data_IF_215504793932
#
_entry.id   IF_215504793932
#
_cell.length_a   1.000
_cell.length_b   1.000
_cell.length_c   1.000
_cell.angle_alpha   90.00
_cell.angle_beta   90.00
_cell.angle_gamma   90.00
#
_symmetry.space_group_name_H-M   'P 1'
#
loop_
_entity.id
_entity.type
_entity.pdbx_description
1 polymer ?
#
# COMPACT_ATOMS: atom_id res chain seq x y z
N UNK A 1 -12.23 -1.54 -9.33
CA UNK A 1 -10.94 -1.31 -10.31
C UNK A 1 -11.42 -1.86 -11.40
N UNK A 2 -10.90 -1.11 -12.87
CA UNK A 2 -10.93 -1.86 -14.01
C UNK A 2 -10.67 -3.17 -14.18
N UNK A 3 -10.67 -3.98 -14.92
CA UNK A 3 -10.26 -5.46 -15.31
C UNK A 3 -8.64 -5.08 -16.26
N UNK A 4 -7.83 -5.47 -15.51
CA UNK A 4 -6.40 -5.63 -16.61
C UNK A 4 -5.89 -4.40 -15.66
N UNK A 5 -6.35 -3.60 -15.07
CA UNK A 5 -5.97 -2.51 -14.02
C UNK A 5 -4.07 -2.28 -13.59
N UNK A 6 -3.34 -1.69 -13.86
CA UNK A 6 -1.72 -1.83 -13.86
C UNK A 6 -1.77 -1.10 -12.49
N UNK A 7 -1.45 -2.09 -10.85
CA UNK A 7 -0.96 -1.32 -9.77
C UNK A 7 0.37 -1.64 -9.22
N UNK A 8 0.99 -0.54 -8.13
CA UNK A 8 1.78 -0.71 -7.45
C UNK A 8 0.88 -1.51 -6.14
N UNK A 9 1.74 -2.40 -5.36
CA UNK A 9 1.55 -2.91 -4.70
C UNK A 9 1.92 -2.54 -3.30
N UNK A 10 1.02 -2.11 -2.01
CA UNK A 10 1.86 -0.88 -1.02
C UNK A 10 1.75 -1.64 -0.34
N UNK A 11 2.84 -2.26 1.17
CA UNK A 11 2.52 -3.15 2.20
C UNK A 11 3.36 -1.97 3.14
N UNK A 12 2.41 -1.98 4.56
CA UNK A 12 2.93 -1.40 5.71
C UNK A 12 2.99 -2.50 6.98
N UNK A 13 3.82 -2.77 7.79
CA UNK A 13 3.95 -3.58 8.72
C UNK A 13 4.66 -3.02 9.59
N UNK A 14 4.32 -3.66 11.08
CA UNK A 14 5.17 -3.80 11.95
C UNK A 14 6.40 -4.62 11.77
N UNK A 15 7.64 -4.48 12.66
CA UNK A 15 8.81 -4.60 12.41
C UNK A 15 9.00 -5.97 12.54
N UNK A 16 8.08 -6.27 14.16
CA UNK A 16 8.54 -7.61 14.23
C UNK A 16 7.05 -8.54 13.74
N UNK A 17 7.00 -7.98 12.67
CA UNK A 17 5.98 -9.16 11.24
C UNK A 17 7.75 -9.85 10.56
N UNK A 18 7.38 -10.80 10.60
CA UNK A 18 8.49 -11.58 10.08
C UNK A 18 8.08 -12.02 8.27
N UNK A 19 6.53 -12.64 8.59
CA UNK A 19 5.78 -13.35 7.03
C UNK A 19 5.18 -12.01 6.18
N UNK A 20 6.25 -10.81 6.69
CA UNK A 20 5.33 -9.43 5.31
C UNK A 20 5.57 -9.99 3.88
N UNK A 21 6.34 -11.12 3.60
CA UNK A 21 6.41 -11.03 1.99
C UNK A 21 6.01 -12.37 1.98
N UNK A 22 5.47 -12.94 2.45
CA UNK A 22 4.17 -13.75 2.68
C UNK A 22 2.69 -13.25 2.06
N UNK A 23 2.68 -12.27 2.74
CA UNK A 23 1.35 -11.39 2.98
C UNK A 23 1.56 -10.80 1.71
N UNK A 24 2.21 -9.90 1.22
CA UNK A 24 2.92 -9.45 0.14
C UNK A 24 2.94 -10.15 -1.44
N UNK A 25 2.44 -11.38 -1.19
CA UNK A 25 2.71 -12.51 -1.90
C UNK A 25 1.33 -12.60 -2.28
N UNK A 26 0.57 -12.92 -1.11
CA UNK A 26 -1.07 -13.56 -0.84
C UNK A 26 -1.67 -12.26 -1.68
N UNK A 27 -0.92 -11.50 -1.54
CA UNK A 27 -1.78 -9.83 -1.53
C UNK A 27 -1.85 -9.66 -3.40
N UNK A 28 -0.91 -10.14 -3.71
CA UNK A 28 -0.34 -9.80 -5.31
C UNK A 28 -1.02 -10.96 -6.07
N UNK A 29 -1.38 -11.91 -5.31
CA UNK A 29 -2.42 -13.31 -5.73
C UNK A 29 -3.74 -13.03 -5.71
N UNK A 30 -4.21 -12.43 -4.41
CA UNK A 30 -5.46 -11.41 -4.55
C UNK A 30 -5.92 -10.58 -5.70
N UNK A 31 -4.88 -9.67 -5.98
CA UNK A 31 -5.14 -8.51 -6.80
C UNK A 31 -5.24 -9.49 -8.07
N UNK A 32 -3.95 -10.20 -8.55
CA UNK A 32 -4.17 -10.63 -9.77
C UNK A 32 -5.54 -11.55 -10.13
N UNK A 33 -6.13 -12.18 -9.03
CA UNK A 33 -7.34 -13.13 -9.23
C UNK A 33 -8.19 -12.30 -9.37
N UNK A 34 -8.26 -11.11 -8.88
CA UNK A 34 -9.49 -9.59 -9.00
C UNK A 34 -9.29 -9.02 -10.50
N UNK A 35 -8.35 -9.33 -11.47
CA UNK A 35 -8.02 -9.06 -12.57
C UNK A 35 -6.97 -7.55 -12.88
N UNK A 36 -6.33 -7.50 -11.51
CA UNK A 36 -5.51 -6.09 -11.94
C UNK A 36 -4.15 -7.22 -11.56
N UNK A 37 -3.06 -6.12 -12.19
CA UNK A 37 -1.56 -6.50 -12.50
C UNK A 37 -0.70 -6.30 -12.39
N UNK A 38 -0.02 -6.27 -10.81
CA UNK A 38 1.06 -5.91 -10.02
C UNK A 38 2.04 -5.00 -10.91
N UNK A 39 2.60 -4.54 -10.84
CA UNK A 39 3.74 -3.50 -11.87
C UNK A 39 4.88 -3.20 -10.97
N UNK A 40 4.37 -2.98 -9.63
CA UNK A 40 4.98 -3.05 -8.87
C UNK A 40 4.73 -3.09 -7.47
N UNK A 41 5.85 -3.14 -6.11
CA UNK A 41 5.90 -3.53 -4.92
C UNK A 41 6.09 -2.49 -4.30
N UNK A 42 5.89 -2.28 -2.84
CA UNK A 42 6.87 -1.00 -2.09
C UNK A 42 6.48 -1.58 -0.43
N UNK A 43 7.40 -1.76 0.34
CA UNK A 43 7.17 -1.99 1.61
C UNK A 43 7.43 -1.08 2.56
N UNK A 44 7.29 -0.86 3.49
CA UNK A 44 7.73 -0.42 4.66
C UNK A 44 7.53 -1.08 6.21
N UNK A 45 8.46 -1.16 6.42
CA UNK A 45 8.29 -1.79 8.23
C UNK A 45 8.43 -0.52 9.50
N UNK A 46 7.87 -0.62 10.05
CA UNK A 46 8.08 0.02 11.38
C UNK A 46 8.96 -0.44 12.37
N UNK A 47 9.86 -0.46 12.91
CA UNK A 47 10.98 -0.87 13.53
C UNK A 47 11.15 -0.16 15.07
N UNK A 48 11.43 -0.55 16.12
CA UNK A 48 11.60 0.33 17.58
C UNK A 48 12.40 1.58 17.14
N UNK A 49 13.13 1.75 16.49
CA UNK A 49 14.10 2.67 16.16
C UNK A 49 13.00 3.86 15.37
N UNK A 50 11.61 3.51 15.10
CA UNK A 50 11.23 4.47 14.62
C UNK A 50 9.47 5.44 16.13
N UNK A 51 10.70 5.28 16.90
CA UNK A 51 9.54 5.72 18.35
C UNK A 51 9.18 4.51 19.50
N UNK A 52 10.09 3.50 19.57
CA UNK A 52 10.05 2.81 21.01
C UNK A 52 9.08 1.68 20.02
N UNK A 53 9.20 0.56 20.92
CA UNK A 53 8.47 -0.86 21.25
C UNK A 53 6.92 -0.50 21.11
N UNK A 54 6.15 0.90 21.64
CA UNK A 54 5.06 0.96 22.11
C UNK A 54 4.37 1.37 20.47
N UNK A 55 5.00 1.82 19.29
CA UNK A 55 4.11 2.65 18.20
C UNK A 55 4.80 1.81 17.21
N UNK A 56 5.26 0.34 17.22
CA UNK A 56 5.32 -0.37 16.15
C UNK A 56 4.46 -0.70 15.36
N UNK A 57 3.13 -0.54 16.05
CA UNK A 57 1.60 -1.05 15.35
C UNK A 57 1.18 0.06 15.15
N UNK A 58 1.85 1.52 15.18
CA UNK A 58 1.16 2.37 14.87
C UNK A 58 0.95 3.26 13.71
N UNK A 59 0.73 3.93 12.66
CA UNK A 59 1.29 4.52 11.28
C UNK A 59 2.04 5.34 11.45
N UNK A 60 3.32 5.72 10.85
CA UNK A 60 3.88 6.89 10.45
C UNK A 60 3.73 8.18 10.47
N UNK A 61 2.07 8.08 10.05
CA UNK A 61 1.70 9.11 9.63
C UNK A 61 0.18 8.59 9.76
N UNK A 62 -0.65 9.46 10.67
CA UNK A 62 -2.19 9.36 10.55
C UNK A 62 -2.93 9.68 9.30
N UNK A 63 -1.97 10.65 8.87
CA UNK A 63 -2.40 11.14 6.96
C UNK A 63 -2.21 10.19 6.06
N UNK A 64 -1.00 9.49 5.85
CA UNK A 64 -0.52 8.61 4.43
C UNK A 64 -0.33 7.24 5.51
N UNK A 65 0.03 6.81 6.29
CA UNK A 65 0.38 5.39 6.84
C UNK A 65 1.37 5.08 6.89
N UNK A 66 2.36 5.69 6.23
CA UNK A 66 3.87 5.51 5.69
C UNK A 66 4.38 7.07 6.12
N UNK A 67 5.67 6.84 5.89
CA UNK A 67 6.53 8.18 5.94
C UNK A 67 6.10 9.07 4.56
N UNK A 68 6.33 10.28 4.98
CA UNK A 68 6.32 10.80 3.18
C UNK A 68 7.53 10.40 2.86
N UNK A 69 8.53 10.83 3.05
CA UNK A 69 9.66 9.32 2.03
C UNK A 69 9.32 8.32 1.62
N UNK A 70 8.50 7.73 1.99
CA UNK A 70 7.38 6.21 0.93
C UNK A 70 6.66 6.52 0.34
N UNK A 71 5.74 7.70 0.59
CA UNK A 71 4.55 8.23 -0.26
C UNK A 71 5.64 8.47 -1.69
N UNK A 72 6.53 9.79 -1.26
CA UNK A 72 7.28 10.06 -2.80
C UNK A 72 7.83 8.45 -3.66
N UNK A 73 8.30 7.15 -2.67
CA UNK A 73 8.44 6.61 -3.71
C UNK A 73 7.81 5.52 -4.47
N UNK A 74 6.19 5.41 -3.38
CA UNK A 74 4.85 5.04 -4.11
C UNK A 74 4.85 5.71 -5.63
N UNK A 75 4.79 7.13 -5.83
CA UNK A 75 4.66 8.40 -6.43
C UNK A 75 5.53 8.09 -7.47
N UNK A 76 6.87 7.85 -7.68
CA UNK A 76 8.03 7.43 -8.20
C UNK A 76 7.95 6.40 -9.22
N UNK A 77 7.45 5.27 -8.02
CA UNK A 77 7.18 3.97 -9.07
C UNK A 77 5.94 4.01 -9.97
N UNK A 78 4.78 4.79 -9.42
CA UNK A 78 3.57 4.93 -10.23
C UNK A 78 3.99 5.15 -11.39
N UNK A 79 4.76 6.61 -11.41
CA UNK A 79 5.26 7.68 -12.38
C UNK A 79 6.02 6.36 -13.35
N UNK A 80 7.01 5.74 -13.20
CA UNK A 80 8.15 4.84 -13.93
C UNK A 80 7.10 4.12 -14.35
N UNK A 81 6.05 3.21 -14.10
CA UNK A 81 5.55 1.81 -14.80
C UNK A 81 3.82 2.46 -14.78
N UNK A 82 3.32 3.63 -15.31
CA UNK A 82 2.41 4.14 -15.62
C UNK A 82 1.56 3.65 -14.91
N UNK A 83 1.05 3.32 -13.51
CA UNK A 83 0.64 2.24 -12.57
C UNK A 83 -0.80 3.46 -12.64
N UNK A 84 -2.00 2.57 -12.72
CA UNK A 84 -3.13 3.28 -12.38
C UNK A 84 -3.95 3.25 -10.89
N UNK A 85 -3.35 2.72 -10.13
CA UNK A 85 -3.62 2.77 -8.66
C UNK A 85 -2.82 2.37 -8.16
N UNK A 86 -2.51 2.85 -6.68
CA UNK A 86 -1.79 2.34 -5.79
C UNK A 86 -2.91 1.75 -4.65
N UNK A 87 -2.25 0.29 -4.55
CA UNK A 87 -3.16 -0.93 -3.60
C UNK A 87 -2.77 -0.88 -2.27
N UNK A 88 -2.92 -0.09 -1.14
CA UNK A 88 -2.92 -0.62 -0.42
C UNK A 88 -3.08 -2.18 0.47
N UNK A 89 -2.39 -3.04 1.38
CA UNK A 89 -2.99 -4.45 2.03
C UNK A 89 -3.38 -3.98 3.22
N UNK A 90 -3.18 -2.35 3.93
CA UNK A 90 -3.84 -1.87 4.85
C UNK A 90 -5.48 -1.14 4.56
N UNK A 91 -6.43 -1.28 5.13
CA UNK A 91 -7.35 -0.56 5.09
C UNK A 91 -7.00 0.99 5.21
N UNK A 92 -7.23 1.72 3.89
CA UNK A 92 -7.45 3.02 4.50
C UNK A 92 -8.47 3.93 5.36
N UNK A 93 -8.55 4.64 5.80
CA UNK A 93 -9.73 5.48 6.41
C UNK A 93 -9.82 6.61 4.62
N UNK A 94 -10.96 7.01 4.62
CA UNK A 94 -11.55 8.04 3.85
C UNK A 94 -10.63 8.81 3.47
N UNK A 95 -10.16 9.51 5.19
CA UNK A 95 -9.09 10.58 5.22
C UNK A 95 -7.58 10.11 4.18
N UNK A 96 -7.06 9.45 4.71
CA UNK A 96 -5.97 8.69 4.48
C UNK A 96 -5.93 8.76 2.90
N UNK A 97 -7.11 7.75 2.17
CA UNK A 97 -7.12 7.98 0.55
C UNK A 97 -7.16 8.85 0.35
N UNK A 98 -7.79 9.77 0.27
CA UNK A 98 -8.04 11.12 -0.13
C UNK A 98 -6.85 11.65 -0.14
N UNK A 99 -5.93 12.13 0.90
CA UNK A 99 -4.64 12.72 0.89
C UNK A 99 -3.38 11.66 -0.01
N UNK A 100 -3.25 10.30 0.19
CA UNK A 100 -2.61 9.45 -0.70
C UNK A 100 -2.85 9.42 -1.76
N UNK A 101 -4.19 9.84 -2.26
CA UNK A 101 -4.44 9.79 -3.84
C UNK A 101 -3.78 11.24 -4.43
N UNK A 102 -4.01 12.25 -3.83
CA UNK A 102 -3.42 13.64 -3.83
C UNK A 102 -1.75 13.57 -4.09
N UNK A 103 -1.18 13.08 -3.01
CA UNK A 103 -0.01 12.42 -3.23
C UNK A 103 0.83 11.75 -4.25
N UNK A 104 -0.03 10.88 -4.50
CA UNK A 104 0.70 9.77 -5.52
C UNK A 104 0.12 10.26 -7.16
N UNK A 105 -0.89 10.90 -7.17
CA UNK A 105 -1.08 11.38 -8.63
C UNK A 105 -1.79 10.20 -8.79
N UNK A 106 -2.52 9.26 -8.20
CA UNK A 106 -3.79 7.99 -9.21
C UNK A 106 -4.30 7.75 -7.53
N UNK A 107 -5.48 7.03 -7.82
CA UNK A 107 -6.07 6.34 -6.41
C UNK A 107 -5.70 5.74 -5.92
N UNK A 108 -5.44 6.07 -4.67
CA UNK A 108 -5.22 4.95 -3.34
C UNK A 108 -6.52 4.10 -2.92
N UNK A 109 -6.61 2.54 -2.84
CA UNK A 109 -7.32 1.91 -2.60
C UNK A 109 -6.89 0.83 -1.56
N UNK A 110 -7.61 0.67 -0.86
CA UNK A 110 -7.58 -0.57 0.09
C UNK A 110 -7.96 -1.79 -0.99
N UNK A 111 -6.98 -3.25 -0.72
CA UNK A 111 -7.15 -4.34 -0.86
C UNK A 111 -8.40 -5.35 -0.63
N UNK A 112 -8.99 -4.66 0.47
CA UNK A 112 -10.39 -4.94 1.48
C UNK A 112 -11.28 -4.90 0.05
N UNK A 113 -11.48 -3.70 -0.29
CA UNK A 113 -12.21 -3.24 -1.09
C UNK A 113 -12.03 -3.85 -2.65
N UNK A 114 -11.27 -4.27 -2.90
CA UNK A 114 -11.05 -5.07 -4.78
C UNK A 114 -11.99 -6.60 -4.03
N UNK A 115 -11.32 -7.22 -3.03
CA UNK A 115 -11.77 -8.70 -2.72
C UNK A 115 -13.14 -8.57 -2.63
N UNK A 116 -13.77 -7.44 -1.85
CA UNK A 116 -15.40 -7.14 -1.36
C UNK A 116 -15.83 -7.28 -2.84
N UNK A 117 -15.43 -6.27 -3.49
CA UNK A 117 -16.27 -5.90 -4.69
C UNK A 117 -16.40 -7.02 -6.28
N UNK A 118 -15.72 -8.27 -5.81
CA UNK A 118 -16.01 -9.35 -6.84
C UNK A 118 -16.30 -10.64 -5.86
#
# INVERSE_FOLDING_TARGET
MAEGADVVLVGYFCGKQKDFAVLMDTAAQQATKHGARVVGRIVQRRGVSAGGARKMALPYSSRTLLSYGKVREVAALRERTDADAALFLSTLTERQRRVLTEMIGCPAVSLAEVVAAG
#
